data_IF_010258784613
#
_entry.id   IF_010258784613
#
_cell.length_a   1.000
_cell.length_b   1.000
_cell.length_c   1.000
_cell.angle_alpha   90.00
_cell.angle_beta   90.00
_cell.angle_gamma   90.00
#
_symmetry.space_group_name_H-M   'P 1'
#
loop_
_entity.id
_entity.type
_entity.pdbx_description
1 polymer ?
#
# COMPACT_ATOMS: atom_id res chain seq x y z
N UNK A 1 18.73 -3.58 -0.01
CA UNK A 1 17.39 -2.81 0.04
C UNK A 1 16.59 -4.03 -0.52
N UNK A 2 16.42 -5.02 -1.35
CA UNK A 2 15.91 -5.56 -1.36
C UNK A 2 15.67 -6.48 -0.37
N UNK A 3 16.56 -7.68 -0.02
CA UNK A 3 16.73 -8.27 0.97
C UNK A 3 16.19 -7.50 2.50
N UNK A 4 15.74 -6.36 2.70
CA UNK A 4 15.18 -5.51 3.78
C UNK A 4 13.66 -5.77 3.65
N UNK A 5 13.42 -5.26 2.46
CA UNK A 5 11.98 -5.72 2.00
C UNK A 5 11.25 -7.07 2.06
N UNK A 6 12.36 -8.24 1.49
CA UNK A 6 11.28 -9.46 1.63
C UNK A 6 11.85 -9.84 3.12
N UNK A 7 12.77 -9.32 4.12
CA UNK A 7 12.44 -9.68 5.42
C UNK A 7 11.22 -9.05 5.95
N UNK A 8 11.43 -7.87 5.94
CA UNK A 8 9.91 -6.73 6.61
C UNK A 8 8.80 -7.63 6.23
N UNK A 9 8.38 -7.87 4.84
CA UNK A 9 7.11 -8.35 4.44
C UNK A 9 7.44 -9.61 5.09
N UNK A 10 7.97 -10.85 5.08
CA UNK A 10 7.66 -12.41 5.80
C UNK A 10 7.70 -11.89 7.49
N UNK A 11 8.61 -10.93 8.21
CA UNK A 11 8.21 -10.75 9.84
C UNK A 11 6.78 -10.00 9.52
N UNK A 12 6.06 -9.29 8.63
CA UNK A 12 5.20 -9.20 8.75
C UNK A 12 3.75 -10.11 8.55
N UNK A 13 4.33 -10.76 7.40
CA UNK A 13 3.24 -11.75 7.46
C UNK A 13 4.14 -13.40 6.82
N UNK A 14 4.49 -14.12 7.48
CA UNK A 14 4.60 -15.37 6.89
C UNK A 14 4.38 -15.96 6.09
N UNK A 15 3.55 -16.06 5.91
CA UNK A 15 2.72 -16.43 4.59
C UNK A 15 3.64 -16.20 3.31
N UNK A 16 3.65 -14.89 2.99
CA UNK A 16 4.60 -14.49 2.03
C UNK A 16 5.77 -15.11 1.46
N UNK A 17 6.31 -16.02 2.88
CA UNK A 17 7.68 -16.73 2.09
C UNK A 17 7.39 -16.83 0.51
N UNK A 18 8.79 -17.05 -0.38
CA UNK A 18 8.77 -17.26 -1.76
C UNK A 18 7.54 -16.23 -2.74
N UNK A 19 7.19 -15.07 -2.34
CA UNK A 19 6.81 -14.19 -2.62
C UNK A 19 7.89 -13.14 -4.32
N UNK A 20 7.01 -12.79 -4.80
CA UNK A 20 7.70 -11.86 -6.10
C UNK A 20 7.48 -10.18 -5.57
N UNK A 21 8.44 -9.65 -4.99
CA UNK A 21 8.58 -8.23 -4.97
C UNK A 21 8.96 -7.58 -6.06
N UNK A 22 7.45 -6.72 -6.61
CA UNK A 22 8.11 -5.02 -7.00
C UNK A 22 7.89 -3.86 -6.50
N UNK A 23 8.96 -2.91 -6.35
CA UNK A 23 9.13 -1.58 -5.99
C UNK A 23 9.58 -0.45 -6.72
N UNK A 24 9.16 0.76 -6.53
CA UNK A 24 9.73 1.68 -6.74
C UNK A 24 10.70 2.49 -5.91
N UNK A 25 11.77 3.37 -5.85
CA UNK A 25 12.58 3.76 -4.82
C UNK A 25 12.11 4.92 -4.46
N UNK A 26 11.17 5.64 -5.44
CA UNK A 26 10.49 6.83 -5.38
C UNK A 26 9.92 7.10 -4.38
N UNK A 27 9.82 8.16 -3.59
CA UNK A 27 8.50 8.23 -2.31
C UNK A 27 7.61 8.95 -3.07
N UNK A 28 6.10 9.15 -2.21
CA UNK A 28 5.55 9.64 -3.06
C UNK A 28 5.00 10.88 -1.49
N UNK A 29 4.33 11.77 -1.67
CA UNK A 29 3.90 12.80 -0.90
C UNK A 29 2.38 12.03 -0.08
N UNK A 30 2.01 11.49 1.16
CA UNK A 30 1.22 11.32 1.80
C UNK A 30 -0.17 12.03 1.47
N UNK A 31 0.20 13.51 1.14
CA UNK A 31 -0.78 14.65 0.87
C UNK A 31 -0.96 14.19 -0.12
N UNK A 32 -0.85 14.31 -1.37
CA UNK A 32 -1.12 13.88 -3.01
C UNK A 32 -1.56 12.57 -2.26
N UNK A 33 -0.87 11.63 -1.92
CA UNK A 33 -1.44 9.97 -2.13
C UNK A 33 -3.30 10.52 -1.58
N UNK A 34 -3.09 10.88 0.03
CA UNK A 34 -4.59 11.49 0.30
C UNK A 34 -5.71 12.08 -0.73
N UNK A 35 -5.38 12.98 -1.47
CA UNK A 35 -5.86 13.70 -2.42
C UNK A 35 -6.15 12.82 -3.33
N UNK A 36 -5.50 11.49 -3.64
CA UNK A 36 -5.86 10.61 -4.87
C UNK A 36 -6.96 10.01 -4.24
N UNK A 37 -6.74 9.50 -3.30
CA UNK A 37 -8.10 8.15 -2.36
C UNK A 37 -8.93 8.57 -2.21
N UNK A 38 -9.13 10.12 -1.99
CA UNK A 38 -10.47 10.92 -1.63
C UNK A 38 -11.14 10.92 -3.12
N UNK A 39 -10.12 11.69 -4.27
CA UNK A 39 -11.05 11.19 -5.51
C UNK A 39 -11.64 10.03 -6.15
N UNK A 40 -10.46 9.08 -5.79
CA UNK A 40 -11.16 7.33 -6.05
C UNK A 40 -12.52 6.85 -4.95
N UNK A 41 -12.35 7.55 -3.66
CA UNK A 41 -13.32 6.98 -2.98
C UNK A 41 -14.66 7.24 -3.55
N UNK A 42 -14.68 8.66 -4.06
CA UNK A 42 -15.59 9.70 -4.43
C UNK A 42 -16.42 8.70 -6.24
N UNK A 43 -15.45 8.41 -6.61
CA UNK A 43 -15.54 7.56 -7.85
C UNK A 43 -16.23 6.37 -8.01
N UNK A 44 -15.89 5.64 -6.78
CA UNK A 44 -16.25 4.28 -6.63
C UNK A 44 -18.09 3.67 -6.92
N UNK A 45 -18.13 3.07 -7.98
CA UNK A 45 -19.83 2.49 -7.83
C UNK A 45 -19.58 1.33 -7.35
N UNK A 46 -19.04 0.57 -6.87
CA UNK A 46 -18.80 -0.89 -6.05
C UNK A 46 -18.76 -0.24 -4.53
N UNK A 47 -19.42 -0.50 -3.74
CA UNK A 47 -19.30 -0.55 -2.03
C UNK A 47 -18.23 -1.24 -1.51
N UNK A 48 -17.64 -2.37 -2.18
CA UNK A 48 -16.44 -2.87 -1.85
C UNK A 48 -15.25 -2.28 -2.02
N UNK A 49 -15.54 -1.53 -3.32
CA UNK A 49 -14.66 -0.27 -3.97
C UNK A 49 -14.17 1.06 -2.67
N UNK A 50 -15.56 1.06 -2.35
CA UNK A 50 -15.73 2.12 -1.70
C UNK A 50 -15.27 2.06 -0.40
N UNK A 51 -15.32 1.24 0.13
CA UNK A 51 -15.33 0.71 2.05
C UNK A 51 -13.31 0.76 1.75
N UNK A 52 -12.83 0.07 0.40
CA UNK A 52 -11.23 -0.33 0.49
C UNK A 52 -10.94 0.91 0.63
N UNK A 53 -11.33 1.99 -0.35
CA UNK A 53 -10.23 3.50 -0.71
C UNK A 53 -10.69 4.00 0.68
N UNK A 54 -11.48 4.21 1.18
CA UNK A 54 -11.98 4.90 2.74
C UNK A 54 -11.09 4.71 3.68
N UNK A 55 -10.87 3.21 3.72
CA UNK A 55 -10.02 2.18 4.37
C UNK A 55 -8.82 3.29 4.23
N UNK A 56 -7.65 2.87 3.18
CA UNK A 56 -6.49 3.29 2.77
C UNK A 56 -6.32 5.00 2.95
N UNK A 57 -7.42 5.71 2.99
CA UNK A 57 -7.38 7.54 2.81
C UNK A 57 -7.34 7.31 4.65
N UNK A 58 -8.12 6.64 5.42
CA UNK A 58 -7.74 6.37 7.00
C UNK A 58 -6.71 6.40 7.50
N UNK A 59 -6.16 5.33 7.08
CA UNK A 59 -4.65 4.98 7.26
C UNK A 59 -3.70 6.20 6.83
N UNK A 60 -3.69 6.95 5.41
CA UNK A 60 -2.78 7.72 5.28
C UNK A 60 -3.11 8.97 5.69
N UNK A 61 -4.51 9.16 6.62
CA UNK A 61 -4.24 10.47 7.67
C UNK A 61 -3.44 9.74 8.58
N UNK A 62 -3.74 8.88 9.36
CA UNK A 62 -3.37 8.55 10.19
C UNK A 62 -1.49 8.70 10.25
N UNK A 63 -1.11 8.45 9.19
CA UNK A 63 0.44 8.53 9.42
C UNK A 63 0.55 9.83 8.79
N UNK A 64 -0.19 10.78 8.27
CA UNK A 64 0.08 12.22 8.11
C UNK A 64 0.31 13.00 9.60
N UNK A 65 -1.12 12.23 10.41
CA UNK A 65 -0.71 12.82 11.98
C UNK A 65 0.25 12.67 12.52
N UNK A 66 0.85 11.59 11.60
CA UNK A 66 2.27 11.26 12.91
C UNK A 66 3.56 12.05 11.99
N UNK A 67 3.37 13.39 11.47
CA UNK A 67 4.28 14.10 10.18
C UNK A 67 4.96 13.58 9.87
N UNK A 68 4.50 12.20 8.96
CA UNK A 68 4.74 11.53 7.99
C UNK A 68 4.99 12.08 6.19
N UNK A 69 5.63 12.99 5.79
CA UNK A 69 5.31 13.55 4.76
C UNK A 69 5.40 12.26 3.41
N UNK A 70 6.18 11.34 3.56
CA UNK A 70 6.83 10.52 2.81
C UNK A 70 6.08 8.81 2.62
N UNK A 71 6.53 8.52 1.97
CA UNK A 71 6.21 7.19 1.78
C UNK A 71 6.49 6.00 0.64
N UNK A 72 6.77 4.90 1.01
CA UNK A 72 6.85 3.95 -0.63
C UNK A 72 6.35 2.89 -0.86
N UNK A 73 5.65 2.99 -1.65
CA UNK A 73 5.15 1.52 -1.85
C UNK A 73 5.42 0.52 -2.33
N UNK A 74 5.22 -1.05 -2.10
CA UNK A 74 5.89 -2.47 -2.31
C UNK A 74 4.62 -3.23 -2.81
N UNK A 75 4.90 -3.71 -4.56
CA UNK A 75 3.30 -4.54 -4.53
C UNK A 75 4.02 -6.31 -4.57
N UNK A 76 3.46 -6.88 -3.64
CA UNK A 76 3.85 -8.68 -3.29
C UNK A 76 2.89 -9.05 -4.22
N UNK A 77 3.53 -9.92 -4.85
CA UNK A 77 2.06 -10.73 -5.52
C UNK A 77 3.00 -12.63 -4.77
N UNK A 78 1.75 -13.38 -5.03
CA UNK A 78 2.01 -14.42 -4.37
C UNK A 78 0.24 -15.26 -4.67
N UNK A 79 0.32 -16.49 -5.24
CA UNK A 79 -0.89 -17.43 -5.59
C UNK A 79 -1.90 -16.74 -6.35
N UNK A 80 -1.58 -15.52 -7.14
CA UNK A 80 -2.54 -15.20 -7.96
C UNK A 80 -3.46 -13.66 -6.87
N UNK A 81 -2.82 -13.44 -5.85
CA UNK A 81 -2.85 -12.74 -5.13
C UNK A 81 -1.96 -10.89 -5.59
N UNK A 82 -1.92 -10.11 -5.44
CA UNK A 82 -1.49 -8.83 -5.54
C UNK A 82 -1.51 -7.84 -4.05
N UNK A 83 -0.72 -7.70 -3.38
CA UNK A 83 -0.61 -7.09 -2.20
C UNK A 83 -0.17 -5.85 -2.14
N UNK A 84 -0.46 -4.54 -1.64
CA UNK A 84 0.09 -3.33 -1.63
C UNK A 84 0.57 -3.22 -0.58
N UNK A 85 1.89 -2.84 -0.03
CA UNK A 85 2.19 -2.63 1.03
C UNK A 85 2.59 -1.33 1.36
N UNK A 86 2.48 -0.12 2.03
CA UNK A 86 2.98 1.23 2.60
C UNK A 86 4.12 1.02 3.32
N UNK A 87 5.50 1.92 2.77
CA UNK A 87 6.50 1.61 3.73
C UNK A 87 6.63 3.11 4.03
N UNK A 88 7.30 3.55 5.36
CA UNK A 88 8.43 4.50 5.36
C UNK A 88 9.55 4.49 4.32
N UNK A 89 10.41 5.52 4.36
CA UNK A 89 11.08 5.90 3.33
C UNK A 89 12.33 4.73 3.04
N UNK A 90 13.07 4.44 4.00
CA UNK A 90 13.76 3.54 3.89
C UNK A 90 13.46 1.99 4.43
N UNK A 91 12.58 1.36 3.65
CA UNK A 91 11.32 0.62 4.10
C UNK A 91 11.85 -0.59 5.55
N UNK A 92 12.26 0.36 6.63
CA UNK A 92 12.43 -0.22 8.03
C UNK A 92 10.93 -0.38 8.64
N UNK A 93 9.78 0.09 8.27
CA UNK A 93 8.92 0.48 8.54
C UNK A 93 7.22 -0.44 7.72
N UNK A 94 6.63 -1.00 7.71
CA UNK A 94 5.27 -1.32 7.00
C UNK A 94 4.13 -0.17 8.12
N UNK A 95 3.52 0.51 7.14
CA UNK A 95 2.53 1.45 7.88
C UNK A 95 0.87 0.93 7.99
N UNK A 96 0.80 0.20 6.31
CA UNK A 96 -0.31 -0.88 6.53
C UNK A 96 -0.29 -1.43 5.22
N UNK A 97 -0.77 -2.34 4.83
CA UNK A 97 -1.24 -2.70 3.34
C UNK A 97 -2.46 -2.86 2.97
N UNK A 98 -2.78 -3.48 2.31
CA UNK A 98 -4.39 -4.08 1.25
C UNK A 98 -4.00 -5.01 0.04
N UNK A 99 -4.89 -5.87 -0.10
CA UNK A 99 -5.25 -6.80 -1.14
C UNK A 99 -5.72 -6.24 -1.88
N UNK A 100 -5.08 -5.71 -3.64
CA UNK A 100 -5.24 -5.52 -4.58
C UNK A 100 -6.71 -6.42 -5.38
N UNK A 101 -7.85 -5.77 -5.00
CA UNK A 101 -8.84 -6.09 -5.95
C UNK A 101 -8.27 -7.15 -7.59
N UNK A 102 -9.27 -8.14 -7.85
CA UNK A 102 -8.36 -8.72 -9.02
C UNK A 102 -9.64 -8.82 -9.72
N UNK A 103 -10.27 -7.69 -10.27
CA UNK A 103 -10.91 -7.43 -11.43
C UNK A 103 -10.88 -6.15 -11.95
N UNK A 104 -9.99 -5.88 -12.85
CA UNK A 104 -10.82 -4.92 -14.22
C UNK A 104 -10.82 -3.51 -13.75
N UNK A 105 -9.54 -2.42 -13.69
CA UNK A 105 -9.76 -1.12 -13.94
C UNK A 105 -9.79 -0.15 -12.39
N UNK A 106 -8.56 0.09 -11.94
CA UNK A 106 -8.03 1.00 -11.43
C UNK A 106 -7.29 1.76 -11.70
N UNK A 107 -7.04 1.89 -13.29
CA UNK A 107 -6.42 3.11 -14.01
C UNK A 107 -7.63 4.14 -14.14
#
# INVERSE_FOLDING_TARGET
MKDLIYNKIYEYDPKLLACEVSYSNRPIEVSDLIMSYKARNKMAKEKSIEELTLKVLNNLSKIKNRTIEYVKFVVVRKDNISRLFFFNEDYSEIFFDFILPTNKSFI
#
